data_IF_713704584460
#
_entry.id   IF_713704584460
#
_cell.length_a   1.000
_cell.length_b   1.000
_cell.length_c   1.000
_cell.angle_alpha   90.00
_cell.angle_beta   90.00
_cell.angle_gamma   90.00
#
_symmetry.space_group_name_H-M   'P 1'
#
loop_
_entity.id
_entity.type
_entity.pdbx_description
1 polymer ?
#
# COMPACT_ATOMS: atom_id res chain seq x y z
N UNK A 1 -24.41 -7.68 -24.39
CA UNK A 1 -24.53 -8.17 -23.10
C UNK A 1 -24.04 -6.65 -22.36
N UNK A 2 -25.10 -5.44 -21.42
CA UNK A 2 -24.53 -4.90 -20.67
C UNK A 2 -23.62 -5.28 -19.71
N UNK A 3 -22.65 -4.71 -19.55
CA UNK A 3 -21.65 -5.40 -18.12
C UNK A 3 -22.21 -4.86 -16.91
N UNK A 4 -22.94 -5.36 -16.15
CA UNK A 4 -23.53 -5.31 -14.88
C UNK A 4 -22.63 -4.87 -14.02
N UNK A 5 -22.45 -3.95 -13.04
CA UNK A 5 -21.34 -4.00 -12.46
C UNK A 5 -22.18 -3.73 -10.83
N UNK A 6 -21.31 -4.82 -9.99
CA UNK A 6 -21.54 -4.91 -9.15
C UNK A 6 -20.89 -3.92 -8.15
N UNK A 7 -22.05 -3.77 -6.55
CA UNK A 7 -21.67 -2.92 -5.76
C UNK A 7 -20.60 -3.70 -4.60
N UNK A 8 -20.47 -3.34 -3.71
CA UNK A 8 -19.13 -3.97 -2.44
C UNK A 8 -20.44 -4.99 -1.69
N UNK A 9 -21.54 -4.96 -2.12
CA UNK A 9 -22.62 -6.02 -1.16
C UNK A 9 -23.42 -7.11 -2.25
N UNK A 10 -22.61 -7.01 -3.42
CA UNK A 10 -23.03 -8.19 -4.76
C UNK A 10 -24.74 -7.23 -5.07
N UNK A 11 -24.78 -6.22 -5.10
CA UNK A 11 -25.74 -5.42 -5.60
C UNK A 11 -25.75 -4.77 -6.93
N UNK A 12 -26.70 -4.43 -7.85
CA UNK A 12 -26.33 -3.66 -9.09
C UNK A 12 -25.99 -2.64 -8.61
N UNK A 13 -25.01 -1.81 -9.57
CA UNK A 13 -24.51 -0.45 -9.13
C UNK A 13 -25.60 0.41 -9.54
N UNK A 14 -25.79 1.36 -8.91
CA UNK A 14 -26.76 2.42 -9.74
C UNK A 14 -25.94 3.26 -9.84
N UNK A 15 -26.51 3.95 -11.49
CA UNK A 15 -25.67 4.83 -12.06
C UNK A 15 -26.17 6.52 -11.30
N UNK A 16 -24.79 7.17 -10.65
CA UNK A 16 -25.03 8.00 -9.70
C UNK A 16 -25.03 8.38 -8.67
N UNK A 17 -24.81 6.88 -8.07
CA UNK A 17 -25.11 7.04 -6.61
C UNK A 17 -23.77 6.01 -6.49
N UNK A 18 -23.34 5.05 -7.20
CA UNK A 18 -21.77 4.32 -6.81
C UNK A 18 -20.75 4.83 -8.01
N UNK A 19 -19.71 4.93 -7.44
CA UNK A 19 -18.61 5.70 -8.06
C UNK A 19 -18.56 7.08 -8.44
N UNK A 20 -17.77 7.18 -9.43
CA UNK A 20 -17.57 8.79 -9.90
C UNK A 20 -16.80 9.49 -9.48
N UNK A 21 -16.40 10.96 -9.93
CA UNK A 21 -15.35 11.55 -10.07
C UNK A 21 -14.86 11.66 -8.45
N UNK A 22 -15.69 11.80 -7.44
CA UNK A 22 -15.31 12.26 -5.79
C UNK A 22 -14.71 10.61 -5.34
N UNK A 23 -15.13 9.46 -5.58
CA UNK A 23 -14.49 8.08 -5.37
C UNK A 23 -13.39 8.17 -5.77
N UNK A 24 -12.91 8.47 -7.33
CA UNK A 24 -11.86 8.80 -8.13
C UNK A 24 -10.92 9.30 -7.38
N UNK A 25 -11.05 10.87 -7.10
CA UNK A 25 -10.27 12.03 -6.05
C UNK A 25 -10.16 11.18 -4.65
N UNK A 26 -10.83 10.79 -4.06
CA UNK A 26 -10.15 10.17 -3.16
C UNK A 26 -9.51 8.87 -2.47
N UNK A 27 -9.53 7.79 -3.85
CA UNK A 27 -8.37 6.94 -3.55
C UNK A 27 -6.92 7.76 -4.52
N UNK A 28 -7.13 8.73 -5.12
CA UNK A 28 -5.69 9.16 -5.58
C UNK A 28 -5.26 10.36 -4.65
N UNK A 29 -6.32 10.67 -3.76
CA UNK A 29 -5.24 11.47 -2.52
C UNK A 29 -4.50 10.43 -1.49
N UNK A 30 -5.39 9.80 -1.67
CA UNK A 30 -4.74 8.15 -0.36
C UNK A 30 -3.24 7.47 -1.33
N UNK A 31 -3.46 7.43 -2.60
CA UNK A 31 -2.63 6.91 -3.22
C UNK A 31 -1.03 8.21 -2.99
N UNK A 32 -1.63 9.50 -3.36
CA UNK A 32 -0.42 10.24 -3.26
C UNK A 32 0.12 10.41 -1.55
N UNK A 33 -0.49 10.30 -1.23
CA UNK A 33 0.50 9.77 0.71
C UNK A 33 0.42 8.82 0.66
N UNK A 34 0.46 7.73 0.51
CA UNK A 34 0.77 6.35 0.57
C UNK A 34 2.71 6.30 -0.23
N UNK A 35 2.45 6.90 -1.25
CA UNK A 35 3.61 7.10 -2.29
C UNK A 35 4.65 8.25 -1.35
N UNK A 36 3.93 9.49 -1.07
CA UNK A 36 4.72 10.30 -0.03
C UNK A 36 5.31 9.82 1.07
N UNK A 37 4.73 8.86 1.74
CA UNK A 37 5.27 8.37 2.77
C UNK A 37 6.50 7.33 2.70
N UNK A 38 6.08 6.70 1.77
CA UNK A 38 6.81 5.35 1.35
C UNK A 38 8.43 5.78 1.08
N UNK A 39 8.31 7.10 0.16
CA UNK A 39 9.94 7.83 -0.61
C UNK A 39 10.03 8.01 0.84
N UNK A 40 9.24 8.97 2.03
CA UNK A 40 10.04 9.34 3.31
C UNK A 40 10.82 8.55 3.17
N UNK A 41 9.82 7.01 4.33
CA UNK A 41 10.41 5.83 5.29
C UNK A 41 11.48 5.23 4.24
N UNK A 42 11.76 5.32 3.20
CA UNK A 42 13.20 4.70 3.05
C UNK A 42 14.41 5.69 2.90
N UNK A 43 14.30 6.72 2.86
CA UNK A 43 14.78 7.91 3.02
C UNK A 43 15.36 7.88 4.29
N UNK A 44 14.81 7.75 5.05
CA UNK A 44 15.30 8.17 6.83
C UNK A 44 15.91 6.37 7.05
N UNK A 45 15.44 5.70 6.57
CA UNK A 45 16.39 4.34 6.84
C UNK A 45 17.58 4.33 6.58
N UNK A 46 17.78 4.59 5.82
CA UNK A 46 19.46 4.22 5.84
C UNK A 46 20.23 5.29 7.15
N UNK A 47 19.63 6.80 7.47
CA UNK A 47 20.20 6.90 8.82
C UNK A 47 19.58 6.74 9.70
N UNK A 48 18.53 5.68 9.75
CA UNK A 48 18.35 5.05 11.02
C UNK A 48 19.21 3.66 11.39
N UNK A 49 19.55 3.14 10.25
CA UNK A 49 20.82 1.96 10.25
C UNK A 49 21.92 2.53 10.60
N UNK A 50 22.10 3.41 10.36
CA UNK A 50 23.84 3.67 10.32
C UNK A 50 23.66 4.69 11.61
N UNK A 51 22.92 5.07 11.88
CA UNK A 51 22.88 6.40 13.50
C UNK A 51 22.51 5.36 14.42
N UNK A 52 21.67 5.08 14.46
CA UNK A 52 20.75 4.62 15.74
C UNK A 52 20.76 3.03 15.79
N UNK A 53 21.00 1.97 14.78
CA UNK A 53 21.61 0.18 14.87
C UNK A 53 22.74 0.34 14.66
N UNK A 54 23.85 1.41 14.71
CA UNK A 54 25.23 1.57 14.85
C UNK A 54 25.76 0.49 13.23
N UNK A 55 25.07 0.56 12.08
CA UNK A 55 25.55 -0.67 10.96
C UNK A 55 26.56 0.60 10.56
N UNK A 56 27.34 -0.68 9.59
CA UNK A 56 28.24 -0.23 8.35
C UNK A 56 27.20 0.41 7.36
N UNK A 57 28.09 1.31 6.46
CA UNK A 57 27.52 1.98 5.73
C UNK A 57 26.97 0.71 4.31
N UNK A 58 28.19 -0.51 4.05
CA UNK A 58 27.55 -0.90 3.32
C UNK A 58 26.07 -2.44 3.67
N UNK A 59 26.74 -2.11 4.86
CA UNK A 59 25.43 -2.97 5.57
C UNK A 59 23.87 -2.00 6.07
N UNK A 60 24.09 -1.35 5.95
CA UNK A 60 22.92 -0.16 5.80
C UNK A 60 22.41 -0.32 4.32
N UNK A 61 23.26 -0.47 3.98
CA UNK A 61 22.75 0.09 1.89
C UNK A 61 22.23 -1.03 1.53
N UNK A 62 22.45 -2.28 2.24
CA UNK A 62 21.85 -3.89 2.20
C UNK A 62 20.56 -3.93 2.46
N UNK A 63 20.64 -3.42 3.44
CA UNK A 63 19.31 -3.58 4.14
C UNK A 63 18.22 -2.85 3.87
N UNK A 64 18.62 -1.29 3.18
CA UNK A 64 17.54 -0.87 3.10
C UNK A 64 16.98 -1.26 1.21
N UNK A 65 18.16 -1.58 0.61
CA UNK A 65 17.77 -2.81 -0.89
C UNK A 65 17.05 -3.76 -0.46
N UNK A 66 17.61 -4.45 0.13
CA UNK A 66 16.27 -5.77 0.70
C UNK A 66 15.16 -5.65 0.98
N UNK A 67 14.98 -4.13 1.66
CA UNK A 67 13.52 -3.91 1.88
C UNK A 67 12.97 -3.36 0.67
N UNK A 68 13.46 -2.60 -0.40
CA UNK A 68 13.03 -2.24 -1.54
C UNK A 68 12.87 -3.42 -2.29
N UNK A 69 13.54 -4.14 -2.11
CA UNK A 69 13.18 -5.38 -3.28
C UNK A 69 11.89 -6.28 -2.85
N UNK A 70 12.12 -6.62 -1.36
CA UNK A 70 10.87 -7.08 -0.63
C UNK A 70 9.54 -6.89 -0.98
N UNK A 71 9.59 -5.55 -1.05
CA UNK A 71 8.38 -4.30 -1.02
C UNK A 71 7.72 -4.75 -2.11
N UNK A 72 8.45 -4.31 -3.51
CA UNK A 72 8.43 -5.27 -4.78
C UNK A 72 7.70 -6.27 -4.98
N UNK A 73 8.22 -6.97 -4.15
CA UNK A 73 7.86 -8.48 -4.66
C UNK A 73 6.57 -8.83 -3.92
N UNK A 74 6.16 -8.29 -2.44
CA UNK A 74 4.80 -8.22 -2.20
C UNK A 74 4.17 -7.60 -2.58
N UNK A 75 4.06 -6.47 -3.31
CA UNK A 75 3.32 -5.58 -4.03
C UNK A 75 2.33 -6.63 -5.22
N UNK A 76 3.58 -7.39 -6.06
CA UNK A 76 3.35 -8.38 -6.96
C UNK A 76 2.55 -9.82 -5.98
N UNK A 77 2.53 -10.22 -5.39
CA UNK A 77 2.09 -10.88 -4.62
C UNK A 77 0.48 -10.84 -4.12
N UNK A 78 0.63 -8.98 -3.26
CA UNK A 78 -0.75 -8.32 -3.16
C UNK A 78 -2.00 -8.86 -4.47
N UNK A 79 -0.91 -7.92 -5.08
CA UNK A 79 -1.86 -8.34 -6.85
C UNK A 79 -2.73 -9.16 -7.40
N UNK A 80 -1.74 -10.34 -7.13
CA UNK A 80 -1.60 -11.81 -7.44
C UNK A 80 -3.20 -12.01 -6.44
N UNK A 81 -2.78 -11.69 -5.15
CA UNK A 81 -4.22 -12.51 -4.18
C UNK A 81 -5.72 -11.43 -4.30
N UNK A 82 -5.16 -10.33 -4.61
CA UNK A 82 -6.19 -9.37 -4.77
C UNK A 82 -6.80 -10.01 -5.84
N UNK A 83 -6.60 -10.35 -7.52
CA UNK A 83 -7.13 -10.81 -8.45
C UNK A 83 -7.72 -12.23 -8.58
N UNK A 84 -7.09 -13.34 -7.07
CA UNK A 84 -7.44 -14.40 -7.02
C UNK A 84 -8.77 -14.65 -6.42
N UNK A 85 -8.78 -14.09 -5.00
CA UNK A 85 -9.18 -14.47 -3.93
C UNK A 85 -10.17 -13.09 -3.13
N UNK A 86 -10.27 -11.81 -3.52
CA UNK A 86 -10.55 -10.95 -2.49
C UNK A 86 -11.16 -9.83 -3.24
N UNK A 87 -12.52 -9.66 -2.60
CA UNK A 87 -12.94 -8.03 -3.69
C UNK A 87 -11.89 -6.74 -3.36
N UNK A 88 -11.48 -6.37 -4.19
CA UNK A 88 -10.95 -5.00 -4.68
C UNK A 88 -10.84 -4.09 -3.09
N UNK A 89 -12.17 -3.44 -2.72
CA UNK A 89 -12.48 -2.78 -1.41
C UNK A 89 -11.56 -3.49 -0.24
N UNK A 90 -11.99 -5.25 0.00
CA UNK A 90 -11.38 -5.60 1.01
C UNK A 90 -10.01 -6.26 1.11
N UNK A 91 -9.32 -6.31 0.05
CA UNK A 91 -8.20 -5.89 -0.36
C UNK A 91 -7.24 -4.74 -0.04
N UNK A 92 -7.78 -3.26 -0.09
CA UNK A 92 -7.51 -2.37 -0.34
C UNK A 92 -7.54 -2.20 1.50
N UNK A 93 -8.07 -2.08 2.53
CA UNK A 93 -8.78 -2.35 3.49
C UNK A 93 -7.89 -2.99 4.72
N UNK A 94 -7.26 -4.05 4.05
CA UNK A 94 -6.62 -5.54 4.86
C UNK A 94 -4.93 -4.47 4.33
N UNK A 95 -4.61 -4.28 2.89
CA UNK A 95 -3.19 -3.62 3.14
C UNK A 95 -2.74 -2.50 4.13
N UNK A 96 -4.12 -1.30 4.04
CA UNK A 96 -3.70 -0.42 4.64
C UNK A 96 -3.69 -0.73 6.17
N UNK A 97 -4.47 -1.32 6.60
CA UNK A 97 -4.41 -1.87 8.17
C UNK A 97 -2.95 -2.24 8.45
N UNK A 98 -2.43 -3.36 7.57
CA UNK A 98 -0.73 -3.74 8.24
C UNK A 98 -0.08 -2.73 7.58
N UNK A 99 -0.19 -1.54 6.83
CA UNK A 99 0.83 -0.66 6.81
C UNK A 99 0.98 0.28 7.50
N UNK A 100 -0.32 0.50 8.57
CA UNK A 100 -0.83 1.21 9.56
C UNK A 100 0.15 0.70 10.84
N UNK A 101 -0.21 -0.82 11.00
CA UNK A 101 0.44 -1.62 12.08
C UNK A 101 2.27 -1.73 11.66
N UNK A 102 2.52 -1.87 10.45
CA UNK A 102 4.24 -1.42 9.81
C UNK A 102 4.73 -0.28 10.63
N UNK A 103 4.23 0.76 10.48
CA UNK A 103 4.17 2.54 10.80
C UNK A 103 4.31 2.30 12.43
N UNK A 104 3.32 1.87 13.11
CA UNK A 104 3.76 1.94 14.74
C UNK A 104 4.43 1.61 15.26
N UNK A 105 4.67 0.10 14.79
CA UNK A 105 5.99 -0.78 15.36
C UNK A 105 7.70 0.09 14.91
N UNK A 106 7.08 0.88 13.80
CA UNK A 106 8.56 1.29 13.67
C UNK A 106 8.86 2.72 13.95
N UNK A 107 7.85 3.19 14.38
CA UNK A 107 7.69 4.79 15.60
C UNK A 107 8.11 4.08 16.64
N UNK A 108 7.46 3.46 16.90
CA UNK A 108 7.91 2.48 18.66
C UNK A 108 9.28 2.04 19.03
#
# INVERSE_FOLDING_TARGET
MEEKFEDWTGRETIPGKHGGIRAASIACVVEMIEIMVSISIRNNMVLYFGESMHYSSAKAANMVTNFIGTSYLLTLFGGFVADSFLTRSTTFLISCSIEILGFIVLTF
#
